data_IF_900900269674
#
_entry.id   IF_900900269674
#
_cell.length_a   1.000
_cell.length_b   1.000
_cell.length_c   1.000
_cell.angle_alpha   90.00
_cell.angle_beta   90.00
_cell.angle_gamma   90.00
#
_symmetry.space_group_name_H-M   'P 1'
#
loop_
_entity.id
_entity.type
_entity.pdbx_description
1 polymer ?
#
# COMPACT_ATOMS: atom_id res chain seq x y z
N UNK A 1 -7.23 23.59 -39.75
CA UNK A 1 -7.72 22.26 -39.69
C UNK A 1 -6.54 21.62 -39.05
N UNK A 2 -7.19 20.63 -37.83
CA UNK A 2 -6.66 19.93 -37.36
C UNK A 2 -5.27 19.53 -36.28
N UNK A 3 -5.15 20.08 -35.42
CA UNK A 3 -3.72 19.85 -34.44
C UNK A 3 -4.11 17.83 -34.20
N UNK A 4 -2.70 17.41 -33.56
CA UNK A 4 -2.15 16.00 -33.30
C UNK A 4 -2.27 16.13 -31.67
N UNK A 5 -2.59 15.96 -31.09
CA UNK A 5 -3.23 16.21 -29.50
C UNK A 5 -2.12 14.35 -29.25
N UNK A 6 -1.68 13.91 -30.08
CA UNK A 6 -1.53 12.55 -30.08
C UNK A 6 -0.28 12.33 -28.90
N UNK A 7 0.81 13.15 -28.64
CA UNK A 7 2.02 13.57 -27.94
C UNK A 7 2.07 13.58 -26.54
N UNK A 8 1.27 14.39 -26.05
CA UNK A 8 1.25 14.80 -24.31
C UNK A 8 0.76 13.89 -23.35
N UNK A 9 -0.11 12.75 -23.68
CA UNK A 9 -0.85 11.85 -22.83
C UNK A 9 -0.03 10.50 -22.88
N UNK A 10 0.66 10.19 -23.57
CA UNK A 10 2.03 9.00 -23.76
C UNK A 10 2.81 9.60 -22.81
N UNK A 11 3.68 10.79 -22.55
CA UNK A 11 4.40 11.31 -21.56
C UNK A 11 3.92 10.97 -20.71
N UNK A 12 2.48 11.83 -20.16
CA UNK A 12 2.11 11.84 -19.02
C UNK A 12 1.54 10.45 -17.86
N UNK A 13 1.83 9.41 -19.39
CA UNK A 13 1.42 8.15 -18.86
C UNK A 13 3.18 7.45 -18.31
N UNK A 14 4.04 8.00 -18.85
CA UNK A 14 5.58 7.76 -18.80
C UNK A 14 5.72 7.95 -17.43
N UNK A 15 5.06 9.12 -16.84
CA UNK A 15 5.82 10.05 -15.65
C UNK A 15 4.66 9.00 -14.46
N UNK A 16 3.57 9.06 -15.01
CA UNK A 16 2.97 7.78 -13.69
C UNK A 16 2.81 6.71 -13.41
N UNK A 17 3.74 6.34 -14.88
CA UNK A 17 4.08 5.09 -14.61
C UNK A 17 5.59 5.15 -14.20
N UNK A 18 6.57 5.74 -13.94
CA UNK A 18 7.68 5.92 -13.81
C UNK A 18 7.25 6.66 -12.06
N UNK A 19 5.96 6.94 -11.59
CA UNK A 19 6.09 7.10 -10.22
C UNK A 19 5.40 6.24 -9.66
N UNK A 20 4.53 5.52 -10.26
CA UNK A 20 4.64 3.92 -9.82
C UNK A 20 5.65 3.07 -9.71
N UNK A 21 6.63 2.96 -10.80
CA UNK A 21 8.33 2.48 -10.63
C UNK A 21 8.86 3.32 -9.40
N UNK A 22 8.69 4.32 -9.11
CA UNK A 22 9.60 5.18 -8.39
C UNK A 22 8.80 5.06 -6.53
N UNK A 23 9.14 3.73 -6.38
CA UNK A 23 9.45 2.82 -4.99
C UNK A 23 10.94 3.62 -4.01
N UNK A 24 10.43 3.44 -2.80
CA UNK A 24 11.33 4.01 -2.01
C UNK A 24 10.95 5.89 -1.65
N UNK A 25 11.97 6.59 -3.12
CA UNK A 25 11.71 7.84 -2.88
C UNK A 25 10.67 8.49 -3.03
N UNK A 26 9.18 7.98 -3.27
CA UNK A 26 8.23 8.49 -3.06
C UNK A 26 7.50 8.24 -1.57
N UNK A 27 8.10 7.18 -1.31
CA UNK A 27 7.81 6.63 0.24
C UNK A 27 8.45 7.78 1.30
N UNK A 28 10.17 8.14 0.83
CA UNK A 28 10.93 9.02 1.45
C UNK A 28 10.48 10.16 1.77
N UNK A 29 10.07 10.58 0.16
CA UNK A 29 9.09 12.34 0.26
C UNK A 29 7.92 12.26 0.94
N UNK A 30 7.23 10.97 1.19
CA UNK A 30 5.76 11.13 2.09
C UNK A 30 6.36 10.67 3.65
N UNK A 31 7.06 9.87 4.27
CA UNK A 31 8.00 9.68 5.00
C UNK A 31 8.58 10.92 5.56
N UNK A 32 9.25 11.86 4.91
CA UNK A 32 9.91 12.76 5.11
C UNK A 32 8.82 13.87 5.41
N UNK A 33 7.69 13.83 4.29
CA UNK A 33 6.37 14.72 4.53
C UNK A 33 5.95 14.68 6.38
N UNK A 34 5.51 12.86 6.47
CA UNK A 34 5.10 12.65 7.94
C UNK A 34 6.05 13.44 8.91
N UNK A 35 7.18 12.88 9.00
CA UNK A 35 8.48 13.45 10.09
C UNK A 35 8.51 14.83 9.66
N UNK A 36 8.44 15.70 8.84
CA UNK A 36 8.75 16.91 9.06
C UNK A 36 7.15 17.83 9.29
N UNK A 37 6.32 17.63 9.63
CA UNK A 37 4.99 17.86 9.56
C UNK A 37 4.37 17.95 10.95
N UNK A 38 4.98 17.31 12.09
CA UNK A 38 4.76 17.05 13.54
C UNK A 38 3.03 16.13 12.70
N UNK A 39 3.13 15.79 11.92
CA UNK A 39 1.58 14.95 11.69
C UNK A 39 1.53 13.03 12.22
N UNK A 40 3.22 13.00 12.00
CA UNK A 40 3.38 11.72 12.99
C UNK A 40 3.74 12.59 14.43
N UNK A 41 2.44 13.19 14.66
CA UNK A 41 3.03 14.08 16.24
C UNK A 41 3.29 13.00 16.87
N UNK A 42 3.29 13.32 18.47
CA UNK A 42 3.86 12.20 19.93
C UNK A 42 2.38 11.93 19.41
N UNK A 43 1.07 11.98 18.87
CA UNK A 43 0.18 11.21 19.11
C UNK A 43 -0.09 10.04 17.90
N UNK A 44 0.51 9.67 16.72
CA UNK A 44 0.77 8.62 15.44
C UNK A 44 1.09 7.44 16.33
N UNK A 45 0.21 6.45 16.92
CA UNK A 45 0.55 5.42 17.97
C UNK A 45 1.49 4.84 17.03
N UNK A 46 2.84 3.80 17.86
CA UNK A 46 4.08 3.64 16.80
C UNK A 46 3.59 2.68 16.66
N UNK A 47 2.22 1.55 17.22
CA UNK A 47 1.81 0.49 16.54
C UNK A 47 1.26 0.27 15.07
N UNK A 48 0.28 2.14 14.93
CA UNK A 48 0.11 2.07 13.56
C UNK A 48 0.90 2.10 12.52
N UNK A 49 2.35 2.10 13.06
CA UNK A 49 3.79 2.40 11.90
C UNK A 49 3.49 0.98 11.52
N UNK A 50 3.99 0.21 12.98
CA UNK A 50 4.29 -1.05 12.73
C UNK A 50 3.54 -1.91 11.77
N UNK A 51 1.65 -2.07 11.95
CA UNK A 51 0.51 -2.28 11.22
C UNK A 51 1.00 -1.77 10.18
N UNK A 52 1.17 -0.66 9.12
CA UNK A 52 1.24 0.23 7.93
C UNK A 52 2.23 -1.07 7.47
N UNK A 53 3.26 -1.01 8.12
CA UNK A 53 4.74 -1.88 7.48
C UNK A 53 4.28 -3.01 7.05
N UNK A 54 3.56 -3.93 8.32
CA UNK A 54 3.29 -5.34 8.01
C UNK A 54 2.56 -5.75 7.17
N UNK A 55 1.14 -4.78 6.98
CA UNK A 55 0.11 -4.80 6.19
C UNK A 55 0.61 -4.42 4.77
N UNK A 56 1.25 -3.67 4.47
CA UNK A 56 2.00 -3.63 3.35
C UNK A 56 3.07 -4.66 2.66
N UNK A 57 4.04 -5.53 3.68
CA UNK A 57 4.81 -6.68 2.80
C UNK A 57 3.92 -8.03 3.29
N UNK A 58 2.45 -7.77 3.83
CA UNK A 58 1.98 -9.21 3.97
C UNK A 58 1.09 -8.82 2.29
N UNK A 59 0.69 -7.87 1.75
CA UNK A 59 0.01 -7.18 0.77
C UNK A 59 1.09 -7.90 -0.54
N UNK A 60 2.57 -7.45 -0.51
CA UNK A 60 3.48 -8.07 -1.30
C UNK A 60 3.91 -8.95 -1.29
N UNK A 61 4.29 -9.61 -0.54
CA UNK A 61 4.26 -11.66 -0.64
C UNK A 61 2.95 -12.26 -0.97
N UNK A 62 2.16 -11.84 -0.67
CA UNK A 62 0.53 -12.49 -1.20
C UNK A 62 1.22 -12.18 -3.12
N UNK A 63 0.92 -10.99 -3.33
CA UNK A 63 1.65 -10.66 -4.31
C UNK A 63 2.54 -11.60 -5.56
N UNK A 64 3.54 -11.79 -4.50
CA UNK A 64 4.84 -12.75 -4.61
C UNK A 64 4.65 -14.02 -5.18
N UNK A 65 3.63 -14.49 -3.97
CA UNK A 65 3.37 -15.63 -4.37
C UNK A 65 2.29 -16.66 -5.34
N UNK A 66 1.56 -15.50 -5.61
CA UNK A 66 0.83 -15.93 -6.67
C UNK A 66 1.27 -15.24 -8.56
N UNK A 67 2.40 -14.57 -8.06
CA UNK A 67 3.30 -14.38 -9.03
C UNK A 67 2.50 -13.21 -10.28
N UNK A 68 2.09 -12.33 -9.17
CA UNK A 68 1.38 -11.08 -9.80
C UNK A 68 2.87 -10.56 -10.56
N UNK A 69 2.88 -9.22 -11.22
CA UNK A 69 3.20 -8.50 -12.17
C UNK A 69 4.16 -7.47 -11.80
N UNK A 70 3.31 -6.99 -10.78
CA UNK A 70 3.73 -6.03 -10.38
C UNK A 70 3.42 -5.93 -8.28
N UNK A 71 4.77 -6.53 -7.43
CA UNK A 71 4.23 -6.64 -6.33
C UNK A 71 4.45 -5.43 -5.06
N UNK A 72 5.29 -4.52 -6.17
CA UNK A 72 5.15 -2.95 -5.03
C UNK A 72 3.95 -2.65 -5.24
N UNK A 73 3.16 -2.67 -5.86
CA UNK A 73 2.07 -1.89 -6.22
C UNK A 73 1.03 -2.41 -5.00
N UNK A 74 0.97 -3.50 -4.48
CA UNK A 74 0.39 -3.79 -3.51
C UNK A 74 1.03 -3.95 -2.28
N UNK A 75 2.46 -3.35 -2.25
CA UNK A 75 3.13 -3.07 -0.98
C UNK A 75 2.38 -1.34 -1.23
N UNK A 76 2.37 -0.80 -1.81
CA UNK A 76 1.78 0.68 -1.90
C UNK A 76 0.47 0.36 -1.54
N UNK A 77 -0.50 -0.28 -1.51
CA UNK A 77 -1.85 -0.27 -1.10
C UNK A 77 -1.88 -0.68 0.42
N UNK A 78 -1.01 -1.78 1.01
CA UNK A 78 -0.82 -2.10 2.28
C UNK A 78 -0.32 -0.59 2.91
N UNK A 79 0.82 -0.30 2.51
CA UNK A 79 1.41 1.10 3.17
C UNK A 79 0.43 2.45 2.92
N UNK A 80 -0.65 2.79 2.35
CA UNK A 80 -1.42 3.68 2.40
C UNK A 80 -2.80 3.32 2.73
N UNK A 81 -2.76 2.22 3.50
CA UNK A 81 -4.42 1.65 3.26
C UNK A 81 -5.09 2.44 4.57
N UNK A 82 -4.32 3.20 5.85
CA UNK A 82 -4.97 4.15 6.60
C UNK A 82 -3.56 5.33 6.65
N UNK A 83 -3.80 5.64 5.26
CA UNK A 83 -3.03 6.99 5.29
C UNK A 83 -4.01 8.42 5.49
N UNK A 84 -5.48 8.38 5.67
CA UNK A 84 -6.48 9.01 6.06
C UNK A 84 -6.40 8.95 7.24
N UNK A 85 -6.23 8.21 8.70
CA UNK A 85 -6.01 8.01 10.10
C UNK A 85 -5.01 8.91 10.13
N UNK A 86 -4.02 8.82 9.71
CA UNK A 86 -2.59 9.97 10.26
C UNK A 86 -2.65 10.92 9.68
N UNK A 87 -3.40 11.05 8.29
CA UNK A 87 -3.31 12.43 8.03
C UNK A 87 -5.16 13.46 8.72
N UNK A 88 -5.23 12.56 9.12
CA UNK A 88 -6.85 13.32 10.19
C UNK A 88 -7.50 13.79 8.94
N UNK A 89 -8.09 13.08 7.72
CA UNK A 89 -9.07 13.70 6.76
C UNK A 89 -9.65 12.30 6.06
N UNK A 90 -10.35 12.39 5.14
CA UNK A 90 -11.05 11.57 3.97
C UNK A 90 -9.97 11.09 3.37
N UNK A 91 -9.71 9.82 3.17
CA UNK A 91 -9.15 8.80 2.03
C UNK A 91 -9.51 9.55 0.69
N UNK A 92 -10.70 9.98 0.55
CA UNK A 92 -10.58 9.99 -1.14
C UNK A 92 -9.99 11.73 -1.32
N UNK A 93 -9.87 12.46 -0.24
CA UNK A 93 -9.56 13.83 0.07
C UNK A 93 -7.61 13.97 -0.01
N UNK A 94 -7.44 12.39 0.37
CA UNK A 94 -5.80 12.28 0.09
C UNK A 94 -5.47 11.52 -0.96
N UNK A 95 -5.85 10.65 -1.81
CA UNK A 95 -6.02 10.02 -2.89
C UNK A 95 -5.65 11.17 -4.33
N UNK A 96 -6.73 11.99 -4.35
CA UNK A 96 -6.71 12.95 -4.85
C UNK A 96 -5.46 13.80 -5.40
N UNK A 97 -4.98 13.99 -4.38
CA UNK A 97 -3.60 14.86 -4.08
C UNK A 97 -2.05 13.57 -4.64
N UNK A 98 -2.53 12.45 -4.63
CA UNK A 98 -1.20 11.30 -4.87
C UNK A 98 -1.59 11.16 -6.27
N UNK A 99 -0.31 10.90 -7.31
CA UNK A 99 -0.48 10.65 -8.36
C UNK A 99 0.09 9.11 -8.38
N UNK A 100 -1.33 8.30 -7.75
CA UNK A 100 -1.40 7.12 -7.87
C UNK A 100 -2.35 6.36 -9.13
N UNK A 101 -2.22 5.44 -10.31
CA UNK A 101 -3.06 4.76 -11.22
C UNK A 101 -4.34 4.26 -10.08
N UNK A 102 -5.08 4.69 -11.56
CA UNK A 102 -7.01 4.00 -10.40
C UNK A 102 -6.48 3.11 -10.34
N UNK A 103 -6.25 1.76 -10.47
CA UNK A 103 -6.65 0.41 -9.39
C UNK A 103 -5.89 0.56 -8.39
N UNK A 104 -5.01 1.23 -7.96
CA UNK A 104 -4.63 1.39 -6.62
C UNK A 104 -5.23 2.19 -5.56
N UNK A 105 -6.10 3.25 -6.74
CA UNK A 105 -7.03 3.95 -5.83
C UNK A 105 -8.27 3.16 -5.53
N UNK A 106 -8.30 2.31 -6.30
CA UNK A 106 -9.74 1.47 -5.94
C UNK A 106 -9.56 0.47 -5.69
N UNK A 107 -8.37 -0.15 -5.01
CA UNK A 107 -7.89 -0.97 -4.09
C UNK A 107 -8.08 -0.17 -2.61
N UNK A 108 -7.72 1.37 -2.89
CA UNK A 108 -7.74 1.77 -1.03
C UNK A 108 -8.93 1.82 -0.90
N UNK A 109 -10.06 2.94 -1.65
CA UNK A 109 -11.23 3.40 -1.64
C UNK A 109 -12.35 2.70 -1.82
N UNK A 110 -12.00 1.14 -2.24
CA UNK A 110 -13.14 0.44 -2.24
C UNK A 110 -13.21 -1.53 -2.15
N UNK A 111 -11.91 -0.92 -1.87
CA UNK A 111 -11.14 -3.08 -1.80
C UNK A 111 -11.72 -3.95 -3.16
N UNK A 112 -11.46 -3.21 -3.87
CA UNK A 112 -12.01 -3.44 -5.57
C UNK A 112 -10.23 -3.90 -6.34
N UNK A 113 -10.53 -4.96 -7.24
CA UNK A 113 -9.29 -5.37 -7.90
C UNK A 113 -8.62 -6.31 -7.16
N UNK A 114 -7.51 -7.30 -7.82
CA UNK A 114 -6.84 -7.94 -7.41
C UNK A 114 -5.78 -7.36 -6.15
N UNK A 115 -5.38 -6.07 -5.83
CA UNK A 115 -4.60 -5.51 -4.81
C UNK A 115 -6.08 -4.68 -3.52
N UNK A 116 -7.13 -4.83 -3.85
CA UNK A 116 -7.84 -4.62 -2.64
C UNK A 116 -8.43 -6.05 -2.41
N UNK A 117 -8.22 -7.24 -3.10
CA UNK A 117 -8.78 -8.66 -2.26
C UNK A 117 -6.95 -8.95 -1.50
N UNK A 118 -6.07 -8.84 -1.85
CA UNK A 118 -5.08 -9.04 -1.01
C UNK A 118 -5.12 -7.81 -0.20
N UNK A 119 -5.17 -6.52 -0.03
CA UNK A 119 -5.42 -5.74 1.31
C UNK A 119 -6.21 -6.08 1.80
N UNK A 120 -7.72 -7.04 1.51
CA UNK A 120 -8.65 -7.03 2.39
C UNK A 120 -8.16 -8.86 3.08
N UNK A 121 -7.72 -9.33 2.71
CA UNK A 121 -7.12 -10.76 2.65
C UNK A 121 -6.32 -10.28 4.15
N UNK A 122 -5.50 -9.51 4.10
CA UNK A 122 -4.37 -8.83 5.10
C UNK A 122 -5.30 -8.38 6.05
N UNK A 123 -5.96 -7.65 6.22
CA UNK A 123 -6.78 -6.51 7.31
C UNK A 123 -7.33 -8.18 7.38
N UNK A 124 -7.97 -8.73 7.45
CA UNK A 124 -9.03 -10.05 7.83
C UNK A 124 -8.36 -10.83 8.92
N UNK A 125 -6.79 -11.36 8.36
CA UNK A 125 -5.51 -11.57 8.97
C UNK A 125 -5.45 -10.96 10.19
N UNK A 126 -5.01 -10.05 10.01
CA UNK A 126 -4.86 -9.07 11.33
C UNK A 126 -5.64 -8.55 12.31
N UNK A 127 -7.39 -9.13 11.82
CA UNK A 127 -8.40 -8.55 12.81
C UNK A 127 -8.84 -10.18 13.41
N UNK A 128 -8.20 -11.19 13.27
CA UNK A 128 -8.36 -12.48 13.63
C UNK A 128 -9.55 -13.28 12.66
N UNK A 129 -9.80 -12.72 11.56
CA UNK A 129 -11.21 -13.33 10.25
C UNK A 129 -10.69 -14.32 10.09
N UNK A 130 -10.09 -15.17 10.17
CA UNK A 130 -8.74 -16.17 9.76
C UNK A 130 -10.14 -16.98 8.51
N UNK A 131 -11.16 -17.40 8.60
CA UNK A 131 -12.13 -17.84 7.53
C UNK A 131 -12.92 -17.17 6.79
N UNK A 132 -12.18 -15.41 6.90
CA UNK A 132 -12.68 -14.83 6.08
C UNK A 132 -11.10 -14.29 5.07
N UNK A 133 -10.10 -14.76 5.43
CA UNK A 133 -9.03 -14.31 4.93
C UNK A 133 -9.13 -15.03 3.27
N UNK A 134 -9.00 -14.61 2.41
CA UNK A 134 -8.87 -15.52 0.95
C UNK A 134 -8.26 -14.50 0.18
N UNK A 135 -7.23 -14.94 -0.79
CA UNK A 135 -6.81 -14.86 -2.08
C UNK A 135 -6.11 -15.57 -2.61
N UNK A 136 -6.70 -15.93 -4.15
CA UNK A 136 -6.48 -16.46 -4.70
C UNK A 136 -7.03 -18.12 -4.58
N UNK A 137 -6.22 -18.99 -4.72
CA UNK A 137 -6.25 -20.65 -4.62
C UNK A 137 -5.32 -20.30 -3.52
N UNK A 138 -4.95 -19.37 -2.52
CA UNK A 138 -3.82 -20.14 -1.48
C UNK A 138 -4.58 -20.35 0.30
N UNK A 139 -3.77 -21.46 0.57
CA UNK A 139 -4.57 -22.19 1.92
C UNK A 139 -4.25 -21.79 3.42
N UNK A 140 -5.23 -21.75 3.76
CA UNK A 140 -5.31 -20.37 5.44
C UNK A 140 -3.72 -21.08 5.65
N UNK A 141 -2.67 -22.13 5.87
CA UNK A 141 -1.08 -22.25 6.20
C UNK A 141 -0.42 -21.62 5.40
N UNK A 142 -0.57 -20.88 4.08
CA UNK A 142 0.36 -19.97 3.14
C UNK A 142 0.17 -18.69 3.48
N UNK A 143 -1.32 -18.28 3.76
CA UNK A 143 -2.04 -17.14 4.28
C UNK A 143 -1.16 -16.29 5.72
N UNK A 144 -0.98 -17.38 6.78
CA UNK A 144 -1.10 -17.11 7.71
C UNK A 144 0.59 -17.05 8.06
N UNK A 145 1.65 -18.35 7.20
CA UNK A 145 2.85 -18.10 6.78
C UNK A 145 3.56 -16.40 6.46
N UNK A 146 2.57 -16.17 5.52
CA UNK A 146 3.07 -14.95 4.68
C UNK A 146 2.71 -13.45 5.53
N UNK A 147 1.63 -13.83 6.42
CA UNK A 147 1.46 -12.95 7.59
C UNK A 147 1.99 -13.10 8.78
N UNK A 148 2.92 -13.73 9.17
CA UNK A 148 3.65 -13.51 10.45
C UNK A 148 5.45 -13.34 9.86
N UNK A 149 5.36 -13.59 8.49
CA UNK A 149 6.85 -13.31 7.90
C UNK A 149 7.05 -11.52 7.65
N UNK A 150 6.02 -10.93 7.25
CA UNK A 150 5.65 -9.78 7.26
C UNK A 150 5.54 -8.78 8.44
N UNK A 151 4.83 -9.54 9.82
CA UNK A 151 5.13 -9.27 10.86
C UNK A 151 6.28 -9.05 11.39
N UNK A 152 6.90 -10.27 11.43
CA UNK A 152 8.10 -10.45 11.52
C UNK A 152 9.25 -9.00 11.32
N UNK A 153 9.26 -8.81 9.97
CA UNK A 153 10.14 -7.69 8.71
C UNK A 153 9.58 -6.66 9.66
N UNK A 154 8.56 -6.01 9.99
CA UNK A 154 7.84 -4.93 10.08
C UNK A 154 8.59 -4.30 11.58
N UNK A 155 8.79 -5.64 12.77
CA UNK A 155 9.23 -5.27 14.15
C UNK A 155 10.93 -5.48 13.80
N UNK A 156 11.00 -5.73 12.71
CA UNK A 156 12.66 -5.60 12.28
C UNK A 156 13.17 -4.36 12.35
N UNK A 157 12.26 -3.49 11.25
CA UNK A 157 12.72 -2.40 10.52
C UNK A 157 12.43 -1.43 11.53
N UNK A 158 11.68 -1.45 12.31
CA UNK A 158 11.41 -0.48 13.66
C UNK A 158 12.39 -0.62 14.88
N UNK A 159 13.06 -1.88 15.13
CA UNK A 159 13.88 -2.27 15.71
C UNK A 159 15.28 -1.30 15.35
N UNK A 160 15.70 -1.21 13.90
CA UNK A 160 16.68 -0.78 13.02
C UNK A 160 16.96 1.35 13.24
N UNK A 161 15.33 1.74 13.21
CA UNK A 161 15.18 2.89 13.00
C UNK A 161 14.57 3.26 14.26
N UNK A 162 14.83 3.00 15.65
CA UNK A 162 15.26 3.41 17.01
C UNK A 162 16.12 3.67 17.66
#
# INVERSE_FOLDING_TARGET
VNSPITGLSREIDSIQRALVLLGVDMIKYWVSIMAMSDLASENTPDELITTLLARARSCELLAKQVGAENPASYFTVGLFSALDVVMETDMETVLAQLPLVDEVKQALLHLKGDMGQALRCTMALESGLIDEAAFHDLDAGELARINREAMHWADEVRAHAA
#
